data_IF_369729535780
#
_entry.id   IF_369729535780
#
_cell.length_a   1.000
_cell.length_b   1.000
_cell.length_c   1.000
_cell.angle_alpha   90.00
_cell.angle_beta   90.00
_cell.angle_gamma   90.00
#
_symmetry.space_group_name_H-M   'P 1'
#
loop_
_entity.id
_entity.type
_entity.pdbx_description
1 polymer ?
#
# COMPACT_ATOMS: atom_id res chain seq x y z
N UNK A 1 34.72 -21.84 -13.65
CA UNK A 1 33.34 -21.21 -14.09
C UNK A 1 31.84 -21.60 -12.90
N UNK A 2 31.89 -23.11 -12.60
CA UNK A 2 30.40 -24.02 -11.84
C UNK A 2 30.21 -22.84 -10.72
N UNK A 3 31.07 -22.70 -9.52
CA UNK A 3 31.32 -21.68 -8.49
C UNK A 3 30.26 -20.46 -8.50
N UNK A 4 31.49 -20.01 -9.77
CA UNK A 4 30.67 -18.36 -10.19
C UNK A 4 29.45 -18.35 -10.74
N UNK A 5 28.81 -19.22 -11.21
CA UNK A 5 27.48 -19.60 -11.90
C UNK A 5 26.41 -19.41 -10.71
N UNK A 6 27.01 -20.57 -9.53
CA UNK A 6 25.87 -20.58 -9.10
C UNK A 6 26.16 -19.45 -7.62
N UNK A 7 27.15 -18.46 -7.55
CA UNK A 7 27.17 -17.72 -6.49
C UNK A 7 26.56 -16.23 -7.40
N UNK A 8 26.62 -16.16 -8.55
CA UNK A 8 25.55 -15.50 -9.05
C UNK A 8 24.49 -15.02 -8.84
N UNK A 9 24.02 -16.66 -9.67
CA UNK A 9 22.75 -17.25 -9.49
C UNK A 9 22.05 -17.00 -7.73
N UNK A 10 23.08 -17.15 -6.71
CA UNK A 10 22.55 -17.14 -5.64
C UNK A 10 22.21 -15.18 -5.16
N UNK A 11 22.60 -14.28 -5.64
CA UNK A 11 23.06 -13.06 -5.70
C UNK A 11 22.18 -12.47 -6.40
N UNK A 12 22.05 -12.91 -7.58
CA UNK A 12 20.63 -12.10 -8.30
C UNK A 12 19.53 -12.95 -7.68
N UNK A 13 19.07 -13.77 -7.19
CA UNK A 13 18.09 -14.54 -6.71
C UNK A 13 17.82 -13.71 -5.10
N UNK A 14 18.85 -12.99 -4.40
CA UNK A 14 18.59 -12.20 -3.70
C UNK A 14 18.15 -11.06 -3.88
N UNK A 15 18.68 -10.32 -4.99
CA UNK A 15 17.88 -8.99 -5.26
C UNK A 15 16.83 -9.06 -5.84
N UNK A 16 16.61 -9.97 -6.71
CA UNK A 16 15.28 -9.95 -7.64
C UNK A 16 13.97 -9.99 -6.51
N UNK A 17 14.70 -10.86 -5.84
CA UNK A 17 13.06 -12.05 -5.01
C UNK A 17 12.48 -10.52 -4.65
N UNK A 18 13.22 -9.76 -3.30
CA UNK A 18 12.59 -9.03 -3.01
C UNK A 18 11.41 -7.74 -4.11
N UNK A 19 12.24 -7.77 -5.13
CA UNK A 19 11.65 -6.68 -6.28
C UNK A 19 10.27 -7.29 -6.78
N UNK A 20 10.42 -8.60 -7.19
CA UNK A 20 9.26 -9.19 -7.56
C UNK A 20 8.21 -9.52 -6.67
N UNK A 21 8.87 -9.68 -4.76
CA UNK A 21 7.65 -9.52 -4.24
C UNK A 21 6.89 -8.24 -3.61
N UNK A 22 7.90 -7.27 -3.87
CA UNK A 22 7.62 -5.88 -4.15
C UNK A 22 6.41 -5.81 -5.22
N UNK A 23 6.34 -6.12 -6.28
CA UNK A 23 5.63 -5.80 -7.22
C UNK A 23 4.21 -6.70 -7.27
N UNK A 24 4.56 -8.09 -7.07
CA UNK A 24 3.34 -8.82 -6.80
C UNK A 24 2.36 -8.46 -5.53
N UNK A 25 3.27 -8.03 -4.13
CA UNK A 25 2.38 -6.98 -3.55
C UNK A 25 1.43 -5.94 -4.05
N UNK A 26 2.16 -4.99 -4.84
CA UNK A 26 1.48 -3.75 -5.40
C UNK A 26 0.95 -4.39 -6.47
N UNK A 27 0.82 -5.47 -7.33
CA UNK A 27 -0.49 -6.05 -7.99
C UNK A 27 -1.56 -6.37 -7.56
N UNK A 28 -0.88 -7.31 -6.24
CA UNK A 28 -2.30 -7.75 -5.15
C UNK A 28 -3.21 -6.88 -4.55
N UNK A 29 -2.58 -5.52 -3.70
CA UNK A 29 -3.28 -4.67 -3.06
C UNK A 29 -4.33 -3.50 -4.36
N UNK A 30 -3.75 -3.98 -5.66
CA UNK A 30 -5.01 -3.26 -6.62
C UNK A 30 -6.28 -4.11 -7.19
N UNK A 31 -6.19 -5.21 -6.36
CA UNK A 31 -7.25 -6.28 -6.53
C UNK A 31 -8.56 -6.23 -5.43
N UNK A 32 -9.37 -6.58 -5.24
CA UNK A 32 -10.64 -6.34 -4.43
C UNK A 32 -10.10 -6.50 -3.15
N UNK A 33 -9.97 -8.00 -2.79
CA UNK A 33 -9.31 -8.24 -1.51
C UNK A 33 -8.37 -7.84 -0.76
N UNK A 34 -7.39 -6.92 -1.97
CA UNK A 34 -6.16 -6.62 -1.48
C UNK A 34 -6.56 -5.38 -1.06
N UNK A 35 -7.38 -4.73 -1.59
CA UNK A 35 -8.25 -3.48 -1.13
C UNK A 35 -8.45 -3.43 0.06
N UNK A 36 -9.58 -4.40 0.20
CA UNK A 36 -10.43 -4.58 1.44
C UNK A 36 -9.23 -4.87 2.75
N UNK A 37 -7.64 -5.74 2.72
CA UNK A 37 -7.37 -6.17 3.36
C UNK A 37 -6.36 -4.67 4.11
N UNK A 38 -6.12 -3.99 2.84
CA UNK A 38 -5.66 -2.51 3.65
C UNK A 38 -6.61 -1.78 3.99
N UNK A 39 -7.95 -1.78 3.90
CA UNK A 39 -9.08 -0.61 4.67
C UNK A 39 -8.79 -1.51 6.05
N UNK A 40 -8.56 -2.52 6.44
CA UNK A 40 -8.62 -3.15 7.73
C UNK A 40 -7.34 -3.47 8.36
N UNK A 41 -6.61 -3.09 7.58
CA UNK A 41 -4.89 -2.93 8.03
C UNK A 41 -4.63 -1.54 8.65
N UNK A 42 -5.18 -0.22 7.77
CA UNK A 42 -5.10 0.95 8.19
C UNK A 42 -5.36 1.27 9.53
N UNK A 43 -6.84 1.02 10.08
CA UNK A 43 -7.32 1.19 11.35
C UNK A 43 -6.37 0.60 12.53
N UNK A 44 -5.43 -0.73 11.98
CA UNK A 44 -4.19 -1.06 13.11
C UNK A 44 -2.81 -0.14 12.95
N UNK A 45 -2.68 0.74 12.15
CA UNK A 45 -1.68 1.51 12.27
C UNK A 45 -1.84 2.75 13.00
N UNK A 46 -3.34 3.54 12.49
CA UNK A 46 -4.01 4.72 12.94
C UNK A 46 -5.11 4.07 14.13
N UNK A 47 -5.12 4.29 15.19
CA UNK A 47 -5.86 3.53 15.88
C UNK A 47 -7.11 4.92 16.32
N UNK A 48 -8.56 4.62 15.72
CA UNK A 48 -9.14 5.37 15.15
C UNK A 48 -9.68 5.75 13.73
N UNK A 49 -9.19 5.42 12.94
CA UNK A 49 -8.56 5.56 10.98
C UNK A 49 -10.14 5.00 11.20
N UNK A 50 -10.77 4.77 10.23
CA UNK A 50 -11.72 3.69 9.16
C UNK A 50 -11.64 4.34 7.37
N UNK A 51 -11.26 3.26 6.89
CA UNK A 51 -11.59 4.00 5.43
C UNK A 51 -12.03 2.99 4.85
N UNK A 52 -12.92 3.54 3.87
CA UNK A 52 -13.78 2.69 3.00
C UNK A 52 -14.06 2.90 1.71
N UNK A 53 -14.12 1.65 0.77
CA UNK A 53 -14.48 1.64 -0.72
C UNK A 53 -12.93 2.85 -1.35
N UNK A 54 -11.78 1.92 -0.83
CA UNK A 54 -10.60 2.36 -1.41
C UNK A 54 -10.51 2.36 -3.16
N UNK A 55 -10.22 2.67 -3.61
CA UNK A 55 -9.80 2.71 -5.25
C UNK A 55 -8.82 3.59 -5.77
N UNK A 56 -8.75 3.30 -7.20
CA UNK A 56 -7.47 3.83 -7.73
C UNK A 56 -5.86 2.72 -7.65
N UNK A 57 -5.07 3.50 -8.49
CA UNK A 57 -3.74 2.91 -8.86
C UNK A 57 -3.27 3.24 -7.18
N UNK A 58 -2.65 2.11 -6.36
CA UNK A 58 -1.44 1.94 -5.74
C UNK A 58 -0.35 1.52 -6.37
N UNK A 59 0.88 2.71 -5.95
CA UNK A 59 0.98 3.34 -4.73
C UNK A 59 0.63 4.92 -5.31
N UNK A 60 0.09 5.26 -6.51
CA UNK A 60 0.13 6.64 -7.01
C UNK A 60 -0.67 7.68 -6.58
N UNK A 61 -2.14 7.04 -7.18
CA UNK A 61 -3.57 7.56 -6.45
C UNK A 61 -4.32 6.47 -5.69
N UNK A 62 -4.45 7.05 -4.79
CA UNK A 62 -5.39 6.72 -3.84
C UNK A 62 -6.78 7.34 -3.15
N UNK A 63 -7.84 6.71 -4.31
CA UNK A 63 -9.18 7.35 -3.53
C UNK A 63 -10.24 6.55 -2.76
N UNK A 64 -10.79 7.09 -2.24
CA UNK A 64 -11.31 6.38 -0.93
C UNK A 64 -12.88 6.84 -1.53
N UNK A 65 -13.46 6.47 -0.74
CA UNK A 65 -15.43 6.77 -0.69
C UNK A 65 -15.79 7.48 0.69
N UNK A 66 -15.31 6.62 1.88
CA UNK A 66 -15.19 7.29 3.28
C UNK A 66 -13.83 7.38 4.17
N UNK A 67 -13.05 8.46 4.61
CA UNK A 67 -12.21 8.48 5.62
C UNK A 67 -12.68 8.95 6.92
N UNK A 68 -12.73 8.40 7.69
CA UNK A 68 -13.21 8.53 8.95
C UNK A 68 -12.10 8.48 9.57
N UNK A 69 -12.14 9.70 11.23
CA UNK A 69 -11.12 9.31 12.19
C UNK A 69 -11.79 10.01 13.60
N UNK A 70 -11.35 9.37 14.32
CA UNK A 70 -12.18 9.27 15.70
C UNK A 70 -11.07 9.08 16.71
N UNK A 71 -11.33 10.54 17.92
CA UNK A 71 -10.38 10.93 18.74
C UNK A 71 -11.07 10.31 19.84
N UNK A 72 -10.58 11.07 21.52
CA UNK A 72 -10.95 10.11 22.54
C UNK A 72 -12.63 11.07 22.80
N UNK A 73 -12.96 11.96 21.67
CA UNK A 73 -13.85 12.80 21.97
C UNK A 73 -14.82 12.65 21.30
N UNK A 74 -14.67 11.83 20.25
CA UNK A 74 -15.57 11.17 19.45
C UNK A 74 -15.03 11.42 18.15
N UNK A 75 -16.14 11.34 17.01
CA UNK A 75 -16.10 11.55 15.27
C UNK A 75 -15.09 12.81 14.95
N UNK A 76 -14.05 12.86 14.89
CA UNK A 76 -13.33 14.21 14.81
C UNK A 76 -13.33 15.03 13.51
N UNK A 77 -12.82 13.72 12.18
CA UNK A 77 -12.98 14.16 10.74
C UNK A 77 -13.78 13.13 9.87
N UNK A 78 -14.80 13.70 9.15
CA UNK A 78 -14.92 12.54 7.90
C UNK A 78 -14.78 13.29 6.70
N UNK A 79 -14.19 13.10 5.89
CA UNK A 79 -14.56 13.28 4.74
C UNK A 79 -14.50 12.16 3.83
N UNK A 80 -15.38 12.64 2.15
CA UNK A 80 -16.08 11.84 1.85
C UNK A 80 -16.18 11.92 0.51
N UNK A 81 -16.14 10.98 -0.61
CA UNK A 81 -15.32 10.99 -2.01
C UNK A 81 -14.17 11.61 -2.33
N UNK A 82 -12.86 11.14 -1.43
CA UNK A 82 -11.42 11.89 -1.15
C UNK A 82 -10.64 11.14 -2.53
N UNK A 83 -9.66 12.16 -2.65
CA UNK A 83 -8.35 11.27 -3.14
C UNK A 83 -7.23 11.57 -2.64
N UNK A 84 -6.44 10.84 -2.25
CA UNK A 84 -4.86 11.68 -1.95
C UNK A 84 -3.91 11.30 -3.67
N UNK A 85 -3.07 12.20 -4.02
CA UNK A 85 -2.20 11.92 -4.86
C UNK A 85 -0.62 12.20 -4.41
N UNK A 86 -0.29 10.63 -4.14
CA UNK A 86 1.32 10.63 -4.21
C UNK A 86 2.30 10.80 -5.11
N UNK A 87 2.84 11.96 -4.46
CA UNK A 87 3.89 12.31 -5.55
C UNK A 87 4.89 12.16 -5.37
N UNK A 88 5.95 10.99 -5.38
CA UNK A 88 6.76 10.62 -4.91
C UNK A 88 8.63 11.06 -5.58
N UNK A 89 8.42 12.16 -6.78
CA UNK A 89 9.12 13.12 -6.99
C UNK A 89 8.31 14.56 -6.87
N UNK A 90 7.63 14.96 -6.19
CA UNK A 90 7.47 16.35 -5.33
C UNK A 90 8.94 16.61 -4.14
N UNK A 91 9.16 15.70 -4.07
CA UNK A 91 10.75 16.11 -3.21
C UNK A 91 12.20 16.20 -4.36
N UNK A 92 12.19 16.09 -5.40
CA UNK A 92 13.37 16.70 -5.81
C UNK A 92 13.31 17.64 -6.65
#
# INVERSE_FOLDING_TARGET
MRILKWVLGALAVLILLPVLVVAGALAWVNTEGGREFLERQAAGFVPGLRIEGLRGPLPGHLGFARLGYADAEGEWVVLEDGRIDLDLMALT
#
